data_IF_782393588691
#
_entry.id   IF_782393588691
#
_cell.length_a   1.000
_cell.length_b   1.000
_cell.length_c   1.000
_cell.angle_alpha   90.00
_cell.angle_beta   90.00
_cell.angle_gamma   90.00
#
_symmetry.space_group_name_H-M   'P 1'
#
loop_
_entity.id
_entity.type
_entity.pdbx_description
1 polymer ?
#
# COMPACT_ATOMS: atom_id res chain seq x y z
N UNK A 1 -31.33 9.47 -20.68
CA UNK A 1 -30.36 10.07 -19.28
C UNK A 1 -29.54 9.02 -19.44
N UNK A 2 -28.49 8.46 -20.39
CA UNK A 2 -27.44 7.83 -19.61
C UNK A 2 -26.50 8.30 -18.52
N UNK A 3 -26.73 7.66 -17.53
CA UNK A 3 -25.79 7.97 -16.71
C UNK A 3 -24.41 7.40 -16.87
N UNK A 4 -23.54 8.60 -17.02
CA UNK A 4 -22.44 8.10 -17.08
C UNK A 4 -21.71 7.75 -15.58
N UNK A 5 -22.03 6.56 -15.29
CA UNK A 5 -21.38 5.42 -14.15
C UNK A 5 -20.34 5.94 -14.59
N UNK A 6 -19.75 6.77 -14.11
CA UNK A 6 -18.32 7.26 -13.91
C UNK A 6 -17.31 6.03 -13.33
N UNK A 7 -16.40 5.34 -13.97
CA UNK A 7 -15.77 4.33 -13.92
C UNK A 7 -14.75 3.94 -12.92
N UNK A 8 -14.93 4.78 -11.73
CA UNK A 8 -14.38 5.08 -10.29
C UNK A 8 -13.81 4.19 -9.72
N UNK A 9 -12.80 4.36 -9.12
CA UNK A 9 -12.32 2.82 -8.22
C UNK A 9 -12.43 2.89 -6.99
N UNK A 10 -13.54 1.92 -6.48
CA UNK A 10 -14.01 1.91 -5.10
C UNK A 10 -12.84 1.11 -4.29
N UNK A 11 -12.82 1.85 -2.99
CA UNK A 11 -11.54 0.80 -2.16
C UNK A 11 -12.31 -0.81 -1.40
N UNK A 12 -11.82 -1.46 -0.89
CA UNK A 12 -11.88 -2.12 -0.34
C UNK A 12 -11.23 -2.81 0.77
N UNK A 13 -11.33 -3.60 1.85
CA UNK A 13 -10.76 -3.63 3.33
C UNK A 13 -11.02 -5.35 3.15
N UNK A 14 -10.58 -6.47 2.93
CA UNK A 14 -10.67 -7.97 4.04
C UNK A 14 -9.82 -7.82 5.40
N UNK A 15 -10.66 -7.90 6.24
CA UNK A 15 -10.25 -7.85 7.61
C UNK A 15 -9.18 -8.82 7.95
N UNK A 16 -9.17 -9.97 7.73
CA UNK A 16 -8.46 -11.35 7.71
C UNK A 16 -8.08 -12.05 6.58
N UNK A 17 -7.59 -12.00 5.44
CA UNK A 17 -7.62 -12.59 4.65
C UNK A 17 -7.16 -14.26 5.04
N UNK A 18 -6.46 -14.90 5.85
CA UNK A 18 -6.82 -16.08 6.39
C UNK A 18 -7.82 -16.67 6.75
N UNK A 19 -8.88 -15.72 7.17
CA UNK A 19 -9.89 -16.66 7.09
C UNK A 19 -10.83 -16.99 5.86
N UNK A 20 -10.09 -17.09 4.70
CA UNK A 20 -10.11 -17.36 3.38
C UNK A 20 -9.77 -18.50 3.40
N UNK A 21 -8.25 -18.45 3.41
CA UNK A 21 -7.73 -19.37 3.20
C UNK A 21 -8.07 -20.45 4.01
N UNK A 22 -8.34 -20.48 5.26
CA UNK A 22 -8.21 -21.80 6.45
C UNK A 22 -6.83 -21.40 6.96
N UNK A 23 -6.18 -20.62 6.30
CA UNK A 23 -4.83 -20.42 7.71
C UNK A 23 -5.31 -19.78 8.77
N UNK A 24 -6.39 -18.59 9.27
CA UNK A 24 -6.93 -18.98 10.63
C UNK A 24 -7.32 -19.92 11.32
N UNK A 25 -7.44 -21.36 10.95
CA UNK A 25 -8.08 -22.32 11.84
C UNK A 25 -9.54 -21.78 11.70
N UNK A 26 -10.33 -22.09 12.72
CA UNK A 26 -12.01 -22.43 13.25
C UNK A 26 -12.35 -21.03 12.72
N UNK A 27 -11.73 -20.24 12.61
CA UNK A 27 -12.21 -18.29 12.44
C UNK A 27 -13.09 -18.49 11.47
N UNK A 28 -14.70 -17.84 11.83
CA UNK A 28 -14.94 -17.84 10.71
C UNK A 28 -14.45 -16.81 9.75
N UNK A 29 -15.27 -17.15 8.62
CA UNK A 29 -14.95 -16.07 7.29
C UNK A 29 -15.47 -14.23 7.18
N UNK A 30 -14.53 -13.71 7.43
CA UNK A 30 -14.29 -12.05 7.34
C UNK A 30 -14.88 -11.79 5.82
N UNK A 31 -16.43 -11.06 5.78
CA UNK A 31 -16.49 -10.35 4.38
C UNK A 31 -15.69 -9.27 4.02
N UNK A 32 -15.41 -9.07 2.98
CA UNK A 32 -15.24 -7.92 2.01
C UNK A 32 -15.97 -6.90 2.74
N UNK A 33 -15.10 -5.74 2.90
CA UNK A 33 -15.78 -4.37 3.78
C UNK A 33 -15.74 -3.37 2.22
N UNK A 34 -16.44 -2.60 1.40
CA UNK A 34 -16.44 -1.66 0.35
C UNK A 34 -16.70 -0.33 0.70
N UNK A 35 -15.86 0.53 0.19
CA UNK A 35 -15.73 2.04 0.99
C UNK A 35 -15.46 2.64 -0.82
N UNK A 36 -16.29 3.88 -0.27
CA UNK A 36 -16.72 4.68 -1.35
C UNK A 36 -15.60 5.56 -1.32
N UNK A 37 -14.69 5.63 -0.42
CA UNK A 37 -13.56 7.00 -0.30
C UNK A 37 -12.15 6.34 0.26
N UNK A 38 -11.23 7.03 -0.28
CA UNK A 38 -9.87 6.29 0.14
C UNK A 38 -9.99 6.68 1.63
N UNK A 39 -9.68 7.68 2.47
CA UNK A 39 -10.13 8.11 3.42
C UNK A 39 -10.62 7.00 4.76
N UNK A 40 -12.00 6.92 4.40
CA UNK A 40 -12.69 5.57 4.94
C UNK A 40 -11.60 4.46 5.15
N UNK A 41 -11.87 4.15 3.94
CA UNK A 41 -10.92 2.99 3.84
C UNK A 41 -9.66 2.82 4.63
N UNK A 42 -8.86 4.23 4.88
CA UNK A 42 -7.23 4.09 5.99
C UNK A 42 -8.09 3.79 7.20
N UNK A 43 -8.74 4.76 7.71
CA UNK A 43 -9.78 4.42 9.10
C UNK A 43 -9.84 3.35 9.13
N UNK A 44 -10.63 2.46 8.48
CA UNK A 44 -11.11 0.85 8.65
C UNK A 44 -9.60 0.33 8.56
N UNK A 45 -8.71 0.18 8.01
CA UNK A 45 -7.73 -0.24 7.74
C UNK A 45 -6.75 0.16 9.28
N UNK A 46 -6.30 1.17 9.79
CA UNK A 46 -5.80 1.52 11.19
C UNK A 46 -6.53 0.83 11.88
N UNK A 47 -7.90 0.73 12.43
CA UNK A 47 -8.64 0.51 13.24
C UNK A 47 -8.16 -1.07 13.76
N UNK A 48 -8.42 -2.02 12.32
CA UNK A 48 -7.76 -3.24 12.09
C UNK A 48 -6.06 -3.61 12.29
N UNK A 49 -5.42 -2.35 12.14
CA UNK A 49 -4.56 -2.67 11.27
C UNK A 49 -3.62 -3.08 13.13
N UNK A 50 -4.20 -2.72 14.25
CA UNK A 50 -4.04 -2.69 15.21
C UNK A 50 -4.28 -4.22 16.14
N UNK A 51 -5.10 -4.96 15.39
CA UNK A 51 -5.65 -6.36 16.08
C UNK A 51 -4.75 -7.52 16.07
N UNK A 52 -4.25 -8.37 17.11
CA UNK A 52 -3.27 -8.74 17.53
C UNK A 52 -2.63 -10.04 16.17
N UNK A 53 -3.39 -10.39 15.42
CA UNK A 53 -3.45 -11.41 14.46
C UNK A 53 -2.65 -10.97 13.58
N UNK A 54 -2.84 -9.78 13.31
CA UNK A 54 -2.17 -9.06 12.29
C UNK A 54 -0.82 -9.36 12.14
N UNK A 55 -0.37 -9.88 13.48
CA UNK A 55 1.92 -9.48 13.74
C UNK A 55 1.86 -11.34 13.90
N UNK A 56 0.42 -12.38 14.17
CA UNK A 56 1.23 -13.44 13.80
C UNK A 56 2.11 -14.38 12.58
N UNK A 57 3.17 -15.09 13.22
CA UNK A 57 3.81 -15.65 12.23
C UNK A 57 2.80 -16.49 11.09
N UNK A 58 2.45 -16.31 10.51
CA UNK A 58 1.66 -16.86 9.24
C UNK A 58 2.32 -16.62 7.91
N UNK A 59 2.46 -17.90 7.16
CA UNK A 59 2.94 -17.40 5.96
C UNK A 59 2.18 -16.83 4.89
N UNK A 60 0.60 -16.42 4.88
CA UNK A 60 -0.44 -15.18 4.44
C UNK A 60 -0.36 -14.21 5.14
N UNK A 61 -1.37 -13.56 4.17
CA UNK A 61 -1.60 -12.33 4.41
C UNK A 61 -2.97 -12.38 5.46
N UNK A 62 -2.77 -11.31 6.37
CA UNK A 62 -3.47 -11.23 7.00
C UNK A 62 -4.82 -10.14 6.71
N UNK A 63 -4.42 -8.74 7.11
CA UNK A 63 -5.25 -7.51 6.55
C UNK A 63 -5.02 -6.94 5.42
N UNK A 64 -5.91 -7.07 4.41
CA UNK A 64 -5.73 -6.62 3.03
C UNK A 64 -6.33 -5.09 2.29
N UNK A 65 -5.99 -4.38 1.69
CA UNK A 65 -6.09 -2.96 1.58
C UNK A 65 -6.45 -3.25 -0.11
N UNK A 66 -7.40 -3.16 -1.09
CA UNK A 66 -7.46 -3.30 -2.18
C UNK A 66 -8.52 -2.34 -3.22
N UNK A 67 -8.31 -1.91 -4.31
CA UNK A 67 -9.36 -1.70 -5.27
C UNK A 67 -10.42 -2.35 -6.65
N UNK A 68 -11.35 -2.04 -6.40
CA UNK A 68 -12.12 -2.77 -7.68
C UNK A 68 -12.86 -1.23 -8.45
N UNK A 69 -13.08 -1.81 -9.59
CA UNK A 69 -14.20 -0.82 -10.42
C UNK A 69 -15.29 -2.10 -11.01
N UNK A 70 -16.04 -1.57 -11.13
CA UNK A 70 -17.28 -2.43 -12.33
C UNK A 70 -16.99 -2.63 -13.95
N UNK A 71 -16.81 -1.49 -14.33
CA UNK A 71 -16.74 -0.86 -15.96
C UNK A 71 -15.18 -0.62 -16.08
N UNK A 72 -14.41 -1.42 -17.17
CA UNK A 72 -14.54 -2.50 -17.30
C UNK A 72 -14.26 -3.23 -15.98
N UNK A 73 -14.76 -4.59 -15.67
CA UNK A 73 -14.46 -5.09 -14.66
C UNK A 73 -12.56 -5.22 -14.16
N UNK A 74 -12.75 -4.99 -12.84
CA UNK A 74 -11.38 -4.81 -12.76
C UNK A 74 -10.95 -4.55 -10.84
N UNK A 75 -9.91 -5.71 -10.58
CA UNK A 75 -9.96 -5.43 -8.62
C UNK A 75 -8.17 -6.12 -8.73
N UNK A 76 -7.84 -5.34 -7.60
CA UNK A 76 -6.20 -6.31 -7.53
C UNK A 76 -6.34 -5.30 -5.98
N UNK A 77 -5.51 -6.18 -4.75
CA UNK A 77 -4.83 -5.51 -3.61
C UNK A 77 -3.97 -5.08 -3.64
N UNK A 78 -3.93 -3.96 -3.19
CA UNK A 78 -2.70 -3.05 -3.26
C UNK A 78 -1.35 -3.03 -1.97
N UNK A 79 -2.25 -3.22 -0.72
CA UNK A 79 -1.23 -3.69 0.17
C UNK A 79 -1.93 -4.62 1.22
N UNK A 80 -1.05 -5.58 1.72
CA UNK A 80 -1.51 -7.08 2.76
C UNK A 80 -0.09 -6.19 4.00
N UNK A 81 -0.82 -7.00 5.23
CA UNK A 81 -0.20 -6.80 6.21
C UNK A 81 0.08 -8.46 6.64
N UNK A 82 1.23 -8.88 6.44
CA UNK A 82 2.23 -10.17 7.16
C UNK A 82 2.82 -9.78 8.41
N UNK A 83 2.84 -10.71 8.96
CA UNK A 83 3.68 -10.26 10.23
C UNK A 83 3.98 -9.52 11.08
N UNK A 84 3.47 -8.38 11.10
CA UNK A 84 2.70 -7.17 11.25
C UNK A 84 4.04 -5.79 10.57
N UNK A 85 4.20 -6.31 9.41
CA UNK A 85 4.55 -5.39 8.22
C UNK A 85 3.54 -5.09 6.99
N UNK A 86 3.99 -3.73 6.51
CA UNK A 86 2.74 -3.51 5.22
C UNK A 86 3.74 -3.62 3.94
N UNK A 87 3.67 -4.57 3.15
CA UNK A 87 3.39 -4.65 2.28
C UNK A 87 3.02 -4.62 0.78
N UNK A 88 3.86 -3.77 0.41
CA UNK A 88 3.22 -3.46 -1.09
C UNK A 88 2.96 -4.82 -2.09
N UNK A 89 1.71 -4.64 -2.59
CA UNK A 89 1.08 -5.71 -3.72
C UNK A 89 1.69 -5.26 -4.83
N UNK A 90 2.03 -5.85 -5.76
CA UNK A 90 2.93 -5.50 -7.32
C UNK A 90 2.13 -5.70 -8.65
N UNK A 91 0.69 -6.42 -8.38
CA UNK A 91 0.28 -6.66 -9.42
C UNK A 91 -0.36 -5.41 -9.90
N UNK A 92 -0.54 -4.36 -9.76
CA UNK A 92 -0.63 -2.80 -9.92
C UNK A 92 0.25 -2.69 -11.43
N UNK A 93 1.22 -2.89 -11.07
CA UNK A 93 2.74 -3.06 -12.24
C UNK A 93 2.49 -4.01 -13.20
N UNK A 94 1.46 -5.30 -13.39
CA UNK A 94 1.40 -5.93 -14.64
C UNK A 94 0.31 -6.04 -15.31
N UNK A 95 -0.63 -5.00 -15.08
CA UNK A 95 -2.20 -4.96 -15.37
C UNK A 95 -2.49 -3.26 -15.80
N UNK A 96 -2.67 -3.57 -16.87
CA UNK A 96 -2.30 -1.41 -17.39
C UNK A 96 -3.77 -1.05 -17.50
N UNK A 97 -4.46 -1.48 -16.72
CA UNK A 97 -5.89 -0.87 -16.21
C UNK A 97 -5.88 0.00 -15.01
N UNK A 98 -4.50 -0.80 -13.99
CA UNK A 98 -4.01 -0.81 -13.20
C UNK A 98 -2.87 0.82 -12.99
N UNK A 99 -1.66 0.27 -13.60
CA UNK A 99 -0.69 0.70 -14.00
C UNK A 99 -1.02 2.33 -15.04
N UNK A 100 -1.57 2.73 -15.80
CA UNK A 100 -1.64 3.47 -16.85
C UNK A 100 -3.32 4.46 -16.26
N UNK A 101 -4.10 3.82 -14.93
CA UNK A 101 -4.77 5.09 -14.13
C UNK A 101 -4.44 5.93 -13.20
N UNK A 102 -4.55 7.02 -13.65
CA UNK A 102 -4.05 8.27 -12.78
C UNK A 102 -4.68 8.09 -10.83
N UNK A 103 -6.04 7.57 -11.46
CA UNK A 103 -6.86 7.62 -9.75
C UNK A 103 -6.01 6.68 -9.42
N UNK A 104 -5.44 5.20 -9.87
CA UNK A 104 -5.31 4.42 -9.16
C UNK A 104 -3.48 4.38 -8.64
N UNK A 105 -2.58 5.24 -9.28
CA UNK A 105 -1.49 5.56 -8.64
C UNK A 105 -1.72 7.12 -7.66
N UNK A 106 -2.71 7.72 -8.03
CA UNK A 106 -2.72 8.59 -6.89
C UNK A 106 -3.24 7.83 -5.54
N UNK A 107 -4.20 7.01 -5.57
CA UNK A 107 -4.26 6.36 -4.21
C UNK A 107 -3.11 5.62 -3.55
N UNK A 108 -2.29 4.87 -4.58
CA UNK A 108 -0.70 4.28 -4.05
C UNK A 108 0.23 5.44 -3.96
N UNK A 109 -0.23 6.82 -3.95
CA UNK A 109 0.81 7.68 -3.57
C UNK A 109 0.56 8.34 -2.38
N UNK A 110 -1.03 8.09 -1.89
CA UNK A 110 -1.50 8.65 -0.53
C UNK A 110 -1.54 7.10 0.52
N UNK A 111 -1.64 6.06 -0.12
CA UNK A 111 -1.20 5.08 0.95
C UNK A 111 0.02 4.60 1.23
N UNK A 112 0.90 5.53 0.26
CA UNK A 112 2.30 5.22 0.79
C UNK A 112 2.69 6.36 2.24
N UNK A 113 1.95 7.37 1.68
CA UNK A 113 2.03 8.39 2.84
C UNK A 113 1.30 7.96 3.94
N UNK A 114 0.22 7.55 3.99
CA UNK A 114 -0.67 7.71 4.82
C UNK A 114 -0.35 6.23 6.14
N UNK A 115 -0.01 5.51 5.38
CA UNK A 115 0.17 4.21 5.80
C UNK A 115 1.55 3.28 5.44
N UNK A 116 2.32 3.47 4.71
CA UNK A 116 3.82 3.21 4.49
C UNK A 116 4.15 2.19 4.00
N UNK A 117 5.27 1.71 3.37
CA UNK A 117 5.52 0.05 3.05
C UNK A 117 7.08 -0.29 3.42
N UNK A 118 6.84 -1.22 4.11
CA UNK A 118 7.67 -2.25 4.83
C UNK A 118 8.46 -2.97 4.03
N UNK A 119 7.78 -3.77 3.23
CA UNK A 119 8.33 -4.75 1.91
C UNK A 119 7.62 -4.59 0.41
N UNK A 120 8.00 -5.09 -0.58
CA UNK A 120 7.40 -5.70 -1.44
C UNK A 120 7.29 -7.20 -1.48
N UNK A 121 6.28 -7.95 -1.71
CA UNK A 121 6.03 -9.19 -2.12
C UNK A 121 6.41 -9.55 -3.74
N UNK A 122 7.46 -9.18 -4.24
CA UNK A 122 7.87 -8.86 -6.40
C UNK A 122 7.87 -10.49 -6.52
N UNK A 123 6.89 -10.47 -7.66
CA UNK A 123 7.54 -11.52 -8.08
C UNK A 123 7.87 -10.76 -9.73
N UNK A 124 9.52 -11.54 -9.73
CA UNK A 124 10.64 -11.67 -10.71
C UNK A 124 9.81 -12.30 -12.21
N UNK A 125 9.78 -11.66 -13.16
CA UNK A 125 10.11 -12.17 -14.43
C UNK A 125 10.73 -13.70 -14.82
N UNK A 126 9.88 -15.03 -14.85
CA UNK A 126 10.50 -16.42 -14.63
C UNK A 126 11.00 -16.86 -13.27
N UNK A 127 10.43 -16.11 -12.18
CA UNK A 127 9.93 -16.65 -10.48
C UNK A 127 9.58 -17.55 -10.45
N UNK A 128 9.80 -19.50 -9.68
CA UNK A 128 8.85 -19.88 -9.67
C UNK A 128 8.07 -19.70 -8.05
N UNK A 129 8.54 -18.70 -7.85
CA UNK A 129 7.66 -17.86 -5.87
C UNK A 129 8.39 -16.09 -5.98
N UNK A 130 7.23 -15.56 -5.59
CA UNK A 130 7.72 -14.47 -5.43
C UNK A 130 9.00 -14.25 -4.18
N UNK A 131 9.43 -13.02 -4.13
CA UNK A 131 10.47 -12.62 -3.23
C UNK A 131 10.15 -11.61 -2.23
N UNK A 132 10.32 -11.46 -1.26
CA UNK A 132 10.22 -10.58 -0.30
C UNK A 132 11.76 -9.64 0.16
N UNK A 133 11.41 -8.55 -1.10
CA UNK A 133 11.91 -7.71 -1.00
C UNK A 133 11.56 -6.46 0.43
N UNK A 134 12.60 -5.56 0.79
CA UNK A 134 12.97 -4.46 1.40
C UNK A 134 11.90 -3.30 0.44
N UNK A 135 10.99 -2.62 0.83
CA UNK A 135 10.62 -1.45 -0.27
C UNK A 135 11.80 -0.61 -0.54
N UNK A 136 12.74 -0.19 0.62
CA UNK A 136 13.56 0.94 -0.01
C UNK A 136 14.79 0.18 -0.94
N UNK A 137 14.84 -1.52 -0.81
CA UNK A 137 15.82 -1.52 -1.86
C UNK A 137 14.74 -2.15 -3.22
N UNK A 138 13.49 -2.24 -3.63
CA UNK A 138 12.99 -2.79 -4.51
C UNK A 138 13.19 -2.08 -5.40
N UNK A 139 13.25 -2.79 -6.80
CA UNK A 139 13.89 -2.16 -8.17
C UNK A 139 12.27 -2.45 -8.90
N UNK A 140 11.73 -1.18 -8.60
CA UNK A 140 9.96 -1.13 -9.62
C UNK A 140 9.96 -1.45 -11.25
N UNK A 141 9.34 -2.25 -11.70
CA UNK A 141 9.49 -3.36 -12.87
C UNK A 141 8.73 -2.43 -13.80
N UNK A 142 8.41 -1.50 -14.09
CA UNK A 142 7.84 -0.97 -14.74
C UNK A 142 8.81 -0.52 -15.78
N UNK A 143 8.73 -0.13 -17.25
CA UNK A 143 9.49 1.06 -18.15
C UNK A 143 10.36 2.15 -17.09
N UNK A 144 11.39 2.37 -17.92
CA UNK A 144 12.03 3.72 -16.79
C UNK A 144 11.60 5.06 -16.90
N UNK A 145 10.40 5.19 -17.84
CA UNK A 145 9.97 6.37 -18.47
C UNK A 145 8.37 6.20 -17.05
N UNK A 146 7.25 5.35 -17.24
CA UNK A 146 6.69 5.23 -16.56
C UNK A 146 6.88 4.73 -14.95
N UNK A 147 8.12 3.77 -14.83
CA UNK A 147 8.85 3.72 -13.13
C UNK A 147 9.22 5.22 -13.15
N UNK A 148 9.80 6.09 -13.51
CA UNK A 148 10.06 7.50 -12.99
C UNK A 148 8.72 8.22 -13.03
N UNK A 149 7.50 8.31 -13.48
CA UNK A 149 6.37 8.93 -12.77
C UNK A 149 6.05 8.00 -11.50
N UNK A 150 6.01 7.02 -11.41
CA UNK A 150 5.43 6.39 -10.21
C UNK A 150 6.46 6.57 -9.45
N UNK A 151 7.60 6.20 -9.59
CA UNK A 151 8.38 6.53 -8.28
C UNK A 151 8.84 7.84 -8.12
N UNK A 152 9.09 8.74 -8.79
CA UNK A 152 9.06 10.17 -8.54
C UNK A 152 7.68 10.42 -7.82
N UNK A 153 6.48 10.17 -7.88
CA UNK A 153 5.29 10.17 -7.33
C UNK A 153 5.03 9.99 -5.84
N UNK A 154 5.68 8.53 -5.86
CA UNK A 154 5.91 7.73 -4.49
C UNK A 154 6.63 8.62 -4.21
N UNK A 155 7.75 9.00 -4.23
CA UNK A 155 9.02 9.18 -3.17
C UNK A 155 9.12 10.70 -2.57
N UNK A 156 8.36 11.66 -3.35
CA UNK A 156 8.45 12.85 -2.94
C UNK A 156 8.02 12.97 -1.37
N UNK A 157 7.36 12.28 -1.55
CA UNK A 157 6.40 11.94 -0.29
C UNK A 157 7.11 12.01 1.29
N UNK A 158 8.17 12.04 1.32
CA UNK A 158 9.25 12.75 2.13
C UNK A 158 8.51 14.06 2.78
N UNK A 159 8.01 14.27 3.97
CA UNK A 159 7.79 15.51 4.25
C UNK A 159 9.26 15.96 4.90
N UNK A 160 9.63 17.41 4.24
CA UNK A 160 10.85 18.06 4.31
C UNK A 160 10.64 18.92 6.10
N UNK A 161 10.76 18.21 6.83
CA UNK A 161 9.98 18.58 8.10
C UNK A 161 10.82 18.03 9.11
N UNK A 162 12.61 17.66 9.08
CA UNK A 162 13.17 17.55 9.93
C UNK A 162 14.45 17.85 10.45
N UNK A 163 14.66 19.10 9.55
CA UNK A 163 15.62 20.26 9.66
C UNK A 163 15.72 21.25 10.37
N UNK A 164 14.89 21.08 11.33
CA UNK A 164 15.11 22.03 12.56
C UNK A 164 16.53 22.41 12.18
N UNK A 165 16.76 23.78 12.33
CA UNK A 165 18.01 24.18 12.51
C UNK A 165 18.54 24.54 13.48
N UNK A 166 19.47 23.55 13.88
CA UNK A 166 19.92 24.18 15.23
C UNK A 166 20.69 25.21 15.53
N UNK A 167 20.15 26.23 16.05
CA UNK A 167 20.59 27.34 16.93
C UNK A 167 22.26 27.29 17.32
N UNK A 168 22.74 27.73 16.21
CA UNK A 168 24.51 28.14 16.37
C UNK A 168 24.50 28.69 17.86
N UNK A 169 25.05 28.08 19.36
CA UNK A 169 25.52 28.48 19.91
C UNK A 169 26.82 29.81 19.68
N UNK A 170 26.47 31.05 20.23
CA UNK A 170 27.32 32.04 20.10
C UNK A 170 28.52 31.88 20.89
N UNK A 171 29.73 31.65 20.28
CA UNK A 171 30.84 31.72 20.79
C UNK A 171 31.20 32.76 22.55
N UNK A 172 31.21 32.32 22.82
CA UNK A 172 31.61 33.43 24.39
C UNK A 172 33.26 32.98 24.26
N UNK A 173 33.61 34.83 23.96
CA UNK A 173 35.21 35.12 24.15
C UNK A 173 35.00 35.29 25.21
N UNK A 174 35.56 34.57 26.36
CA UNK A 174 36.55 35.31 27.64
C UNK A 174 37.52 36.12 26.99
N UNK A 175 37.45 36.99 27.50
CA UNK A 175 38.44 38.32 27.85
C UNK A 175 38.36 38.44 29.68
N UNK A 176 38.91 38.02 30.22
CA UNK A 176 39.41 38.92 31.48
C UNK A 176 40.48 37.95 31.90
#
# INVERSE_FOLDING_TARGET
>A
MADEKDSKWQCYIIPDLATWTGAAGSKPYTPIEFYNTYEQAVDRFRELRSEPYNSEDLPGARLTFGIQREEPPSAADLLHVRQGQNYLVDDYTRMASLNQSPEVMGILKQMRKDLGFDRVRAYEPGAMEPKDVTFSRWKHPLKPMLRKSVLKELKETRPKEAAAKLPRKPKERGRE
#
